data_IF_927283996884
#
_entry.id   IF_927283996884
#
_cell.length_a   1.000
_cell.length_b   1.000
_cell.length_c   1.000
_cell.angle_alpha   90.00
_cell.angle_beta   90.00
_cell.angle_gamma   90.00
#
_symmetry.space_group_name_H-M   'P 1'
#
loop_
_entity.id
_entity.type
_entity.pdbx_description
1 polymer ?
#
# COMPACT_ATOMS: atom_id res chain seq x y z
N UNK A 1 14.28 2.08 -6.55
CA UNK A 1 13.65 0.86 -5.79
C UNK A 1 12.40 2.24 -5.09
N UNK A 2 11.24 2.57 -6.14
CA UNK A 2 10.01 3.46 -6.31
C UNK A 2 8.85 2.87 -5.92
N UNK A 3 8.76 1.31 -5.38
CA UNK A 3 7.19 0.73 -4.55
C UNK A 3 7.45 1.25 -3.59
N UNK A 4 5.83 1.60 -3.25
CA UNK A 4 4.70 1.33 -2.40
C UNK A 4 4.52 0.13 -1.51
N UNK A 5 4.81 0.35 -0.35
CA UNK A 5 4.22 -0.98 0.70
C UNK A 5 3.17 -0.12 1.62
N UNK A 6 2.49 -1.78 1.68
CA UNK A 6 1.04 -1.78 2.80
C UNK A 6 1.63 -1.17 4.21
N UNK A 7 2.84 -1.21 4.41
CA UNK A 7 3.03 -0.39 5.64
C UNK A 7 3.34 0.67 6.07
N UNK A 8 3.75 1.23 4.68
CA UNK A 8 3.44 3.07 4.67
C UNK A 8 1.99 3.51 4.80
N UNK A 9 0.97 2.28 3.63
CA UNK A 9 -0.10 2.96 3.83
C UNK A 9 -0.83 2.77 5.24
N UNK A 10 -0.49 1.93 6.10
CA UNK A 10 -1.31 1.96 7.48
C UNK A 10 -0.44 2.76 8.85
N UNK A 11 0.70 3.38 8.11
CA UNK A 11 1.47 4.30 8.77
C UNK A 11 1.10 5.56 8.56
N UNK A 12 2.24 6.93 7.83
CA UNK A 12 1.71 8.14 7.00
C UNK A 12 1.47 8.44 5.63
N UNK A 13 -0.28 8.10 5.80
CA UNK A 13 -0.44 8.15 4.86
C UNK A 13 -0.30 9.93 3.84
N UNK A 14 0.18 10.91 4.19
CA UNK A 14 0.67 12.20 3.87
C UNK A 14 2.05 11.59 3.25
N UNK A 15 3.09 11.01 3.66
CA UNK A 15 4.41 10.00 2.55
C UNK A 15 3.98 9.25 1.68
N UNK A 16 2.81 8.32 1.84
CA UNK A 16 2.09 7.82 0.86
C UNK A 16 1.50 8.50 -0.46
N UNK A 17 0.73 9.74 -0.26
CA UNK A 17 -0.01 10.40 -1.19
C UNK A 17 1.60 11.21 -1.83
N UNK A 18 2.41 11.72 -1.59
CA UNK A 18 3.86 12.29 -1.80
C UNK A 18 4.14 10.99 -2.99
N UNK A 19 4.28 10.00 -2.74
CA UNK A 19 5.42 9.15 -3.51
C UNK A 19 4.16 8.27 -4.08
N UNK A 20 3.05 8.18 -3.89
CA UNK A 20 1.99 7.80 -5.09
C UNK A 20 1.48 8.51 -6.11
N UNK A 21 1.72 10.21 -5.87
CA UNK A 21 1.68 11.75 -7.02
C UNK A 21 2.98 11.29 -8.06
N UNK A 22 4.11 11.19 -7.50
CA UNK A 22 5.29 10.90 -8.09
C UNK A 22 5.37 9.76 -8.83
N UNK A 23 4.84 8.86 -8.90
CA UNK A 23 4.77 7.30 -9.57
C UNK A 23 3.74 7.21 -10.73
N UNK A 24 2.90 7.98 -10.21
CA UNK A 24 1.28 8.40 -11.23
C UNK A 24 2.14 9.46 -12.12
N UNK A 25 2.75 10.41 -11.71
CA UNK A 25 3.35 11.36 -12.59
C UNK A 25 4.66 10.55 -13.54
N UNK A 26 5.14 9.59 -13.06
CA UNK A 26 6.24 8.80 -14.00
C UNK A 26 5.38 8.25 -15.16
N UNK A 27 4.66 7.81 -14.70
CA UNK A 27 3.69 6.17 -15.63
C UNK A 27 3.12 7.52 -16.59
N UNK A 28 2.29 8.28 -16.17
CA UNK A 28 1.74 9.40 -17.11
C UNK A 28 2.86 9.98 -18.12
N UNK A 29 4.00 9.98 -17.90
CA UNK A 29 5.12 10.11 -18.77
C UNK A 29 5.31 9.19 -20.21
N UNK A 30 5.05 7.95 -19.14
CA UNK A 30 5.90 6.66 -19.81
C UNK A 30 4.69 6.50 -20.91
N UNK A 31 2.95 6.81 -20.50
CA UNK A 31 1.75 5.96 -21.35
C UNK A 31 1.22 6.93 -21.16
N UNK A 32 1.26 8.00 -22.22
CA UNK A 32 0.42 9.63 -22.54
C UNK A 32 -0.88 8.89 -22.84
N UNK A 33 -1.27 7.71 -23.25
CA UNK A 33 -2.99 7.37 -23.43
C UNK A 33 -3.50 7.02 -21.47
N UNK A 34 -3.22 6.70 -21.04
CA UNK A 34 -3.64 6.44 -20.10
C UNK A 34 -3.99 7.84 -18.81
N UNK A 35 -5.81 8.01 -18.43
CA UNK A 35 -5.63 9.06 -17.46
C UNK A 35 -6.18 8.16 -15.90
N UNK A 36 -5.06 8.94 -15.46
CA UNK A 36 -5.34 8.16 -13.56
C UNK A 36 -5.48 9.13 -12.99
N UNK A 37 -6.65 9.13 -12.40
CA UNK A 37 -7.65 9.75 -11.56
C UNK A 37 -6.50 9.83 -9.48
N UNK A 38 -6.11 10.58 -9.60
CA UNK A 38 -4.74 10.47 -8.45
C UNK A 38 -5.73 10.78 -7.25
N UNK A 39 -6.95 11.25 -6.94
CA UNK A 39 -7.83 11.76 -5.97
C UNK A 39 -8.60 10.65 -5.63
N UNK A 40 -9.34 10.20 -6.85
CA UNK A 40 -10.26 9.40 -6.67
C UNK A 40 -9.54 7.58 -5.97
N UNK A 41 -8.31 7.20 -6.48
CA UNK A 41 -7.39 6.36 -6.75
C UNK A 41 -7.10 6.64 -4.68
N UNK A 42 -6.85 8.23 -4.29
CA UNK A 42 -6.18 8.34 -3.21
C UNK A 42 -7.25 7.78 -2.09
N UNK A 43 -8.78 8.65 -2.55
CA UNK A 43 -9.78 8.30 -1.57
C UNK A 43 -10.11 6.53 -1.49
N UNK A 44 -9.93 5.70 -2.55
CA UNK A 44 -10.14 4.23 -2.45
C UNK A 44 -9.03 3.88 -1.45
N UNK A 45 -7.96 4.17 -1.86
CA UNK A 45 -6.69 3.56 -1.09
C UNK A 45 -7.34 3.57 0.38
N UNK A 46 -7.88 4.96 1.23
CA UNK A 46 -7.98 5.41 2.20
C UNK A 46 -9.06 4.08 2.82
N UNK A 47 -10.19 4.56 2.12
CA UNK A 47 -11.44 3.24 2.39
C UNK A 47 -10.29 1.84 3.01
N UNK A 48 -9.77 1.42 1.88
CA UNK A 48 -8.61 -0.43 1.94
C UNK A 48 -8.21 0.15 3.43
N UNK A 49 -7.69 1.06 3.95
CA UNK A 49 -6.64 0.98 4.77
C UNK A 49 -7.57 0.88 6.01
N UNK A 50 -8.67 1.52 6.24
CA UNK A 50 -9.50 1.06 7.23
C UNK A 50 -9.88 -0.48 7.25
N UNK A 51 -10.16 -1.04 6.08
CA UNK A 51 -10.70 -2.33 5.54
C UNK A 51 -9.72 -3.47 5.71
N UNK A 52 -8.25 -3.14 5.65
CA UNK A 52 -6.99 -3.50 5.42
C UNK A 52 -6.50 -4.11 6.82
N UNK A 53 -6.60 -2.72 7.69
CA UNK A 53 -5.95 -2.67 9.09
C UNK A 53 -6.36 -3.99 10.09
N UNK A 54 -7.37 -4.38 10.05
CA UNK A 54 -7.22 -5.45 11.28
C UNK A 54 -6.82 -7.03 10.48
N UNK A 55 -6.59 -7.04 9.52
CA UNK A 55 -5.69 -8.29 8.47
C UNK A 55 -4.20 -8.01 8.39
N UNK A 56 -3.84 -6.94 8.70
CA UNK A 56 -2.66 -6.82 8.52
C UNK A 56 -2.11 -6.92 9.66
N UNK A 57 -1.50 -8.15 9.96
CA UNK A 57 -0.57 -8.07 11.13
C UNK A 57 0.76 -8.82 10.53
N UNK A 58 1.97 -8.42 11.46
CA UNK A 58 2.94 -8.85 10.77
C UNK A 58 2.93 -10.13 10.65
N UNK A 59 3.39 -10.56 9.68
CA UNK A 59 3.09 -12.30 8.59
C UNK A 59 4.43 -12.31 9.24
N UNK A 60 5.36 -12.13 9.94
CA UNK A 60 6.97 -12.50 10.12
C UNK A 60 6.68 -12.94 11.40
N UNK A 61 6.21 -12.35 12.64
CA UNK A 61 5.80 -12.39 14.11
C UNK A 61 4.59 -13.59 13.76
N UNK A 62 3.90 -13.42 12.37
CA UNK A 62 2.58 -14.54 12.78
C UNK A 62 3.11 -16.52 12.21
N UNK A 63 4.21 -16.50 11.47
CA UNK A 63 4.21 -17.38 11.30
C UNK A 63 5.60 -17.90 11.76
N UNK A 64 6.15 -17.20 12.63
CA UNK A 64 7.40 -17.67 13.87
C UNK A 64 6.49 -18.27 14.95
N UNK A 65 5.38 -17.67 14.96
CA UNK A 65 4.69 -17.86 16.22
C UNK A 65 3.83 -19.45 16.02
N UNK A 66 3.71 -19.26 14.48
CA UNK A 66 2.65 -20.97 14.01
C UNK A 66 3.49 -21.82 13.87
N UNK A 67 4.94 -21.66 13.20
CA UNK A 67 5.71 -22.72 13.39
C UNK A 67 6.37 -23.14 15.05
N UNK A 68 6.30 -22.37 15.82
CA UNK A 68 6.26 -22.54 17.36
C UNK A 68 5.20 -23.51 18.11
N UNK A 69 4.65 -22.58 17.33
CA UNK A 69 3.15 -23.86 18.10
C UNK A 69 2.94 -25.40 17.12
N UNK A 70 3.68 -25.36 16.29
CA UNK A 70 3.69 -26.97 15.56
C UNK A 70 2.41 -26.92 14.73
N UNK A 71 1.86 -26.38 13.74
CA UNK A 71 0.82 -26.13 13.05
C UNK A 71 1.61 -25.78 11.71
N UNK A 72 2.05 -27.23 11.46
CA UNK A 72 2.54 -27.55 10.13
C UNK A 72 1.10 -27.66 9.08
#
# INVERSE_FOLDING_TARGET
RNGIRVGELLGDFNLFSEKFKSIVNTHLRLFPSIHVDVEAELARYKDFVEKVRPYVKDTICFLHTALRNGKT
#
